data_IF_687078301212
#
_entry.id   IF_687078301212
#
_cell.length_a   1.000
_cell.length_b   1.000
_cell.length_c   1.000
_cell.angle_alpha   90.00
_cell.angle_beta   90.00
_cell.angle_gamma   90.00
#
_symmetry.space_group_name_H-M   'P 1'
#
loop_
_entity.id
_entity.type
_entity.pdbx_description
1 polymer ?
#
# COMPACT_ATOMS: atom_id res chain seq x y z
N UNK A 1 4.16 -48.59 -32.08
CA UNK A 1 4.85 -47.50 -32.66
C UNK A 1 3.60 -46.01 -32.19
N UNK A 2 2.94 -46.18 -31.06
CA UNK A 2 2.46 -45.00 -30.70
C UNK A 2 3.28 -44.65 -29.27
N UNK A 3 3.95 -45.09 -28.53
CA UNK A 3 5.20 -45.03 -27.28
C UNK A 3 5.85 -44.43 -28.15
N UNK A 4 6.66 -44.64 -29.60
CA UNK A 4 7.60 -44.04 -30.43
C UNK A 4 7.57 -42.63 -30.28
N UNK A 5 5.72 -41.86 -30.90
CA UNK A 5 5.90 -40.90 -31.31
C UNK A 5 5.63 -40.00 -30.09
N UNK A 6 4.88 -40.29 -28.72
CA UNK A 6 4.88 -40.10 -27.91
C UNK A 6 6.23 -39.66 -27.09
N UNK A 7 7.08 -39.90 -27.40
CA UNK A 7 8.61 -39.47 -26.74
C UNK A 7 8.92 -38.52 -27.48
N UNK A 8 9.15 -38.65 -28.28
CA UNK A 8 9.93 -37.76 -29.62
C UNK A 8 9.36 -36.50 -29.35
N UNK A 9 7.37 -36.71 -29.19
CA UNK A 9 7.23 -35.04 -29.30
C UNK A 9 7.31 -34.63 -28.06
N UNK A 10 7.48 -34.50 -26.60
CA UNK A 10 8.11 -34.60 -25.44
C UNK A 10 9.31 -33.85 -25.78
N UNK A 11 10.36 -34.09 -26.44
CA UNK A 11 11.85 -34.42 -26.32
C UNK A 11 11.49 -32.83 -27.80
N UNK A 12 10.86 -32.76 -28.33
CA UNK A 12 11.29 -31.63 -29.13
C UNK A 12 9.95 -30.29 -28.16
N UNK A 13 9.29 -30.46 -27.67
CA UNK A 13 8.58 -29.36 -27.34
C UNK A 13 9.71 -28.71 -25.81
N UNK A 14 10.65 -29.71 -25.52
CA UNK A 14 11.76 -29.28 -24.02
C UNK A 14 12.79 -28.74 -25.07
N UNK A 15 13.66 -29.20 -25.87
CA UNK A 15 14.12 -28.37 -27.15
C UNK A 15 13.97 -27.27 -27.43
N UNK A 16 12.48 -27.00 -27.57
CA UNK A 16 11.52 -25.46 -28.32
C UNK A 16 11.91 -24.68 -27.20
N UNK A 17 11.50 -24.98 -25.88
CA UNK A 17 11.62 -24.19 -24.67
C UNK A 17 13.05 -23.89 -23.69
N UNK A 18 13.76 -24.61 -24.15
CA UNK A 18 15.41 -24.03 -24.05
C UNK A 18 15.07 -23.28 -24.87
N UNK A 19 15.07 -23.40 -26.07
CA UNK A 19 15.69 -22.39 -27.43
C UNK A 19 14.92 -21.34 -27.11
N UNK A 20 13.89 -21.11 -26.79
CA UNK A 20 13.50 -19.52 -26.67
C UNK A 20 13.84 -18.82 -25.22
N UNK A 21 14.08 -19.50 -24.03
CA UNK A 21 14.78 -19.40 -23.13
C UNK A 21 16.48 -18.50 -23.30
N UNK A 22 17.09 -19.62 -24.04
CA UNK A 22 18.29 -18.55 -24.64
C UNK A 22 18.57 -17.75 -25.62
N UNK A 23 17.10 -17.70 -26.51
CA UNK A 23 17.19 -16.36 -27.28
C UNK A 23 16.91 -15.06 -26.74
N UNK A 24 15.75 -15.45 -25.68
CA UNK A 24 15.25 -14.10 -25.24
C UNK A 24 16.54 -13.86 -23.78
N UNK A 25 17.26 -14.34 -23.53
CA UNK A 25 18.20 -13.58 -22.39
C UNK A 25 19.22 -12.99 -23.02
N UNK A 26 19.88 -13.67 -24.52
CA UNK A 26 20.63 -12.62 -25.03
C UNK A 26 20.03 -11.35 -25.68
N UNK A 27 18.73 -11.60 -26.11
CA UNK A 27 18.43 -9.78 -26.79
C UNK A 27 17.99 -9.08 -25.67
N UNK A 28 17.55 -8.94 -24.58
CA UNK A 28 17.64 -8.62 -23.19
C UNK A 28 19.14 -7.63 -22.71
N UNK A 29 19.92 -8.59 -22.78
CA UNK A 29 20.87 -8.42 -22.05
C UNK A 29 22.10 -7.11 -22.64
N UNK A 30 21.56 -6.49 -23.92
CA UNK A 30 22.82 -5.59 -25.03
C UNK A 30 22.27 -4.50 -24.96
N UNK A 31 21.44 -4.19 -24.00
CA UNK A 31 20.92 -2.82 -23.45
C UNK A 31 21.06 -2.26 -22.30
N UNK A 32 22.73 -2.27 -21.76
CA UNK A 32 22.81 -1.37 -21.12
C UNK A 32 24.10 -0.75 -21.02
N UNK A 33 23.39 0.96 -21.82
CA UNK A 33 24.24 1.95 -22.31
C UNK A 33 24.97 2.57 -21.17
N UNK A 34 26.02 2.81 -21.65
CA UNK A 34 27.46 3.55 -20.46
C UNK A 34 26.90 4.91 -19.77
N UNK A 35 27.33 4.00 -18.67
CA UNK A 35 27.34 5.27 -17.30
C UNK A 35 28.49 6.45 -17.44
N UNK A 36 28.72 7.08 -18.17
CA UNK A 36 29.55 8.50 -18.22
C UNK A 36 29.73 9.03 -16.92
N UNK A 37 31.06 8.90 -16.05
CA UNK A 37 31.35 9.43 -14.98
C UNK A 37 31.67 11.05 -15.33
N UNK A 38 30.82 11.72 -14.93
CA UNK A 38 31.51 13.25 -14.45
C UNK A 38 32.26 13.59 -13.31
N UNK A 39 33.38 13.97 -13.61
CA UNK A 39 34.03 14.64 -12.80
C UNK A 39 34.08 15.63 -12.50
N UNK A 40 33.98 15.87 -10.95
CA UNK A 40 33.53 17.16 -10.09
C UNK A 40 34.99 18.23 -10.12
N UNK A 41 34.47 19.47 -10.58
CA UNK A 41 35.60 20.66 -10.82
C UNK A 41 35.65 21.71 -9.29
N UNK A 42 36.51 20.92 -8.54
CA UNK A 42 36.03 22.17 -7.18
C UNK A 42 36.29 23.78 -7.91
N UNK A 43 35.42 23.95 -7.20
CA UNK A 43 35.33 25.62 -7.55
C UNK A 43 35.13 26.48 -6.01
N UNK A 44 35.96 27.32 -6.15
CA UNK A 44 36.00 27.99 -4.93
C UNK A 44 34.72 28.79 -4.36
N UNK A 45 33.87 28.98 -2.83
CA UNK A 45 33.25 29.47 -2.18
C UNK A 45 33.16 30.84 -2.24
N UNK A 46 32.76 31.80 -2.96
CA UNK A 46 32.53 33.19 -2.82
C UNK A 46 31.13 33.22 -2.20
N UNK A 47 30.93 33.70 -0.54
CA UNK A 47 29.76 33.87 0.29
C UNK A 47 29.07 35.37 0.14
N UNK A 48 28.08 35.06 -1.03
CA UNK A 48 27.20 35.67 -1.02
C UNK A 48 25.68 35.72 -0.78
N UNK A 49 25.32 36.33 0.51
CA UNK A 49 24.00 35.49 1.43
C UNK A 49 22.61 35.61 0.40
N UNK A 50 21.87 34.56 0.18
CA UNK A 50 20.97 34.44 -0.93
C UNK A 50 19.73 35.40 0.12
N UNK A 51 19.19 36.57 -0.44
CA UNK A 51 17.79 36.99 0.00
C UNK A 51 16.69 35.45 0.29
N UNK A 52 15.88 35.78 1.22
CA UNK A 52 14.99 35.35 1.39
C UNK A 52 14.20 35.28 0.18
N UNK A 53 14.17 33.86 -0.29
CA UNK A 53 13.09 33.50 -1.08
C UNK A 53 11.72 33.21 -0.52
N UNK A 54 10.27 34.47 -0.29
CA UNK A 54 9.08 33.94 -0.18
C UNK A 54 8.87 32.13 -0.16
N UNK A 55 8.52 31.85 0.93
CA UNK A 55 8.25 30.02 0.96
C UNK A 55 7.18 29.91 0.63
N UNK A 56 6.68 28.98 -0.51
CA UNK A 56 5.37 29.30 -1.27
C UNK A 56 4.20 28.82 -0.40
N UNK A 57 3.50 29.57 -0.03
CA UNK A 57 2.26 29.28 1.23
C UNK A 57 1.58 28.34 0.42
N UNK A 58 1.47 27.01 1.11
CA UNK A 58 0.86 25.53 0.76
C UNK A 58 -0.69 26.50 0.38
N UNK A 59 -1.37 25.79 -0.60
CA UNK A 59 -2.77 26.10 -0.70
C UNK A 59 -3.11 24.78 -0.38
N UNK A 60 -4.07 25.09 0.84
CA UNK A 60 -4.62 24.31 2.02
C UNK A 60 -6.55 23.63 0.74
N UNK A 61 -6.28 22.88 0.68
CA UNK A 61 -7.13 21.84 -0.15
C UNK A 61 -8.24 21.72 0.84
N UNK A 62 -9.67 22.24 0.66
CA UNK A 62 -10.65 21.82 1.58
C UNK A 62 -10.71 20.72 1.90
N UNK A 63 -11.19 20.46 3.22
CA UNK A 63 -11.30 19.07 3.62
C UNK A 63 -12.88 18.59 4.19
N UNK A 64 -12.99 17.46 3.37
CA UNK A 64 -14.40 16.67 3.68
C UNK A 64 -14.53 15.48 4.67
N UNK A 65 -15.51 15.78 5.48
CA UNK A 65 -15.34 14.47 6.56
C UNK A 65 -16.27 13.73 6.00
N UNK A 66 -15.73 12.55 6.33
CA UNK A 66 -17.12 11.53 5.76
C UNK A 66 -17.47 10.11 7.02
N UNK A 67 -18.48 9.52 7.37
CA UNK A 67 -18.38 8.93 8.12
C UNK A 67 -18.77 7.90 7.74
N UNK A 68 -18.26 6.61 8.41
CA UNK A 68 -18.70 5.08 8.11
C UNK A 68 -18.35 4.02 8.91
N UNK A 69 -19.22 2.74 9.29
CA UNK A 69 -19.41 2.02 10.01
C UNK A 69 -20.28 1.38 10.31
N UNK A 70 -20.57 0.10 10.53
CA UNK A 70 -22.15 -0.40 10.55
C UNK A 70 -22.38 -0.38 12.36
N UNK A 71 -23.40 -0.12 12.65
CA UNK A 71 -23.89 0.38 14.12
C UNK A 71 -23.62 -1.44 14.66
N UNK A 72 -22.95 -1.49 16.19
CA UNK A 72 -22.99 -2.34 16.84
C UNK A 72 -23.91 -3.38 16.99
N UNK A 73 -25.58 -2.44 17.49
CA UNK A 73 -26.17 -3.57 16.96
C UNK A 73 -26.22 -4.50 15.62
N UNK A 74 -25.77 -4.15 14.75
CA UNK A 74 -25.22 -5.03 13.80
C UNK A 74 -24.21 -6.41 14.20
N UNK A 75 -23.84 -6.47 15.53
CA UNK A 75 -23.01 -7.63 15.98
C UNK A 75 -21.75 -8.14 15.48
N UNK A 76 -21.16 -6.90 14.90
CA UNK A 76 -19.64 -6.69 14.71
C UNK A 76 -18.38 -5.74 15.74
N UNK A 77 -17.54 -5.98 16.18
CA UNK A 77 -16.40 -5.82 16.82
C UNK A 77 -15.81 -3.88 16.90
N UNK A 78 -16.01 -3.84 15.22
CA UNK A 78 -15.59 -2.56 14.56
C UNK A 78 -16.20 -1.34 15.25
N UNK A 79 -15.86 -0.14 15.65
CA UNK A 79 -16.04 0.71 15.47
C UNK A 79 -17.07 1.62 14.89
N UNK A 80 -17.94 2.49 14.98
CA UNK A 80 -17.97 3.81 13.65
C UNK A 80 -17.22 4.65 13.74
N UNK A 81 -16.78 5.22 12.51
CA UNK A 81 -15.91 6.06 12.27
C UNK A 81 -16.33 7.31 11.34
N UNK A 82 -15.04 8.25 11.74
CA UNK A 82 -15.14 9.36 10.42
C UNK A 82 -13.60 9.91 10.28
N UNK A 83 -13.57 9.91 8.64
CA UNK A 83 -12.17 10.31 8.27
C UNK A 83 -12.28 11.50 7.57
N UNK A 84 -11.69 12.40 7.14
CA UNK A 84 -11.07 13.48 7.01
C UNK A 84 -10.52 13.59 5.29
N UNK A 85 -10.70 13.83 4.03
CA UNK A 85 -10.18 13.34 2.95
C UNK A 85 -10.18 15.03 2.43
N UNK A 86 -9.48 14.93 0.78
CA UNK A 86 -9.90 16.22 0.13
C UNK A 86 -10.95 15.80 -0.89
N UNK A 87 -11.68 17.03 -1.15
CA UNK A 87 -12.80 17.12 -2.16
C UNK A 87 -12.03 16.59 -3.73
N UNK A 88 -10.68 15.96 -3.92
CA UNK A 88 -10.43 15.64 -4.56
C UNK A 88 -10.71 13.82 -4.25
N UNK A 89 -11.21 13.37 -3.25
CA UNK A 89 -11.42 11.94 -3.19
C UNK A 89 -12.80 12.07 -3.85
N UNK A 90 -13.11 10.72 -4.50
CA UNK A 90 -14.34 10.53 -5.05
C UNK A 90 -14.24 9.07 -3.82
N UNK A 91 -15.82 9.16 -3.17
CA UNK A 91 -16.04 8.47 -2.11
C UNK A 91 -17.65 7.67 -2.44
N UNK A 92 -17.44 6.27 -2.18
CA UNK A 92 -18.62 5.29 -2.32
C UNK A 92 -18.56 4.11 -1.62
N UNK A 93 -19.73 4.10 -0.85
CA UNK A 93 -20.22 3.08 -0.15
C UNK A 93 -20.61 2.05 -0.71
N UNK A 94 -20.40 0.56 -0.35
CA UNK A 94 -21.13 -0.30 -0.90
C UNK A 94 -21.71 -1.61 0.59
N UNK A 95 -22.83 -1.51 0.56
CA UNK A 95 -23.32 -3.19 1.39
C UNK A 95 -24.16 -3.66 0.84
N UNK A 96 -23.46 -5.44 1.10
CA UNK A 96 -24.37 -6.67 0.79
C UNK A 96 -25.03 -6.65 1.37
N UNK A 97 -25.18 -6.33 3.14
CA UNK A 97 -26.13 -6.92 4.15
C UNK A 97 -25.75 -5.78 5.20
N UNK A 98 -26.81 -5.95 6.15
CA UNK A 98 -27.29 -4.81 7.58
C UNK A 98 -26.05 -5.45 8.27
N UNK A 99 -24.93 -6.02 7.96
CA UNK A 99 -23.98 -6.47 8.97
C UNK A 99 -22.59 -6.50 8.28
N UNK A 100 -22.58 -5.65 7.08
CA UNK A 100 -21.27 -4.78 6.10
C UNK A 100 -21.31 -3.86 5.69
N UNK A 101 -20.51 -2.96 5.62
CA UNK A 101 -20.27 -1.76 5.06
C UNK A 101 -18.84 -1.97 4.26
N UNK A 102 -18.57 -1.56 2.70
CA UNK A 102 -17.40 -0.89 2.45
C UNK A 102 -17.25 0.15 1.83
N UNK A 103 -16.62 1.22 2.28
CA UNK A 103 -16.33 2.39 2.00
C UNK A 103 -14.53 2.54 1.12
N UNK A 104 -15.07 2.89 -0.08
CA UNK A 104 -14.31 3.25 -0.85
C UNK A 104 -14.10 4.75 -1.04
N UNK A 105 -12.39 4.97 -1.10
CA UNK A 105 -12.18 6.79 -1.46
C UNK A 105 -11.02 6.64 -2.68
N UNK A 106 -11.48 7.03 -3.49
CA UNK A 106 -10.62 6.69 -4.52
C UNK A 106 -10.02 8.45 -5.60
N UNK A 107 -9.23 8.50 -6.07
CA UNK A 107 -8.03 9.64 -7.00
C UNK A 107 -7.55 9.09 -7.70
N UNK A 108 -7.49 9.37 -9.21
CA UNK A 108 -7.37 9.00 -10.26
C UNK A 108 -7.01 7.66 -10.15
N UNK A 109 -6.24 6.99 -10.75
CA UNK A 109 -5.49 5.02 -10.20
C UNK A 109 -5.84 4.51 -8.54
N UNK A 110 -5.35 5.59 -7.41
CA UNK A 110 -5.20 5.36 -5.81
C UNK A 110 -5.97 5.34 -5.50
N UNK A 111 -6.66 4.25 -4.49
CA UNK A 111 -7.74 3.47 -3.54
C UNK A 111 -7.12 3.35 -2.01
N UNK A 112 -8.40 3.60 -1.53
CA UNK A 112 -8.51 3.68 0.19
C UNK A 112 -9.56 2.54 -0.09
N UNK A 113 -9.64 1.65 0.71
CA UNK A 113 -10.82 0.92 0.78
C UNK A 113 -10.91 0.66 2.17
N UNK A 114 -12.08 0.72 2.69
CA UNK A 114 -12.27 0.11 4.45
C UNK A 114 -13.42 -0.50 4.43
N UNK A 115 -13.43 -2.14 4.60
CA UNK A 115 -14.50 -3.32 4.91
C UNK A 115 -14.64 -3.28 6.55
N UNK A 116 -15.40 -3.27 6.69
CA UNK A 116 -16.32 -3.51 7.93
C UNK A 116 -17.38 -5.16 7.89
N UNK A 117 -16.84 -6.38 8.31
CA UNK A 117 -17.88 -7.45 8.08
C UNK A 117 -16.94 -8.40 8.64
N UNK A 118 -18.57 -9.73 8.94
CA UNK A 118 -18.04 -11.02 9.95
C UNK A 118 -15.76 -11.39 8.49
N UNK A 119 -14.87 -11.17 9.54
CA UNK A 119 -13.67 -11.50 9.07
C UNK A 119 -13.00 -11.88 9.89
N UNK A 120 -12.17 -13.10 9.35
CA UNK A 120 -10.99 -13.09 10.23
C UNK A 120 -9.81 -12.35 10.56
N UNK A 121 -9.04 -12.39 11.91
CA UNK A 121 -7.86 -11.66 11.92
C UNK A 121 -7.08 -12.58 11.73
N UNK A 122 -6.23 -11.11 11.08
CA UNK A 122 -4.48 -12.05 11.04
C UNK A 122 -3.19 -11.21 11.90
N UNK A 123 -2.39 -11.52 12.07
CA UNK A 123 -1.21 -10.87 12.34
C UNK A 123 -0.33 -10.39 11.38
N UNK A 124 -0.12 -9.09 11.67
CA UNK A 124 1.23 -8.73 10.80
C UNK A 124 2.68 -8.65 11.56
N UNK A 125 3.19 -9.50 10.66
CA UNK A 125 4.91 -9.53 10.95
C UNK A 125 5.52 -8.33 10.63
N UNK A 126 6.69 -8.20 11.33
CA UNK A 126 7.94 -7.35 10.68
C UNK A 126 9.38 -8.13 11.47
N UNK A 127 10.26 -7.38 10.48
CA UNK A 127 11.31 -8.13 10.82
C UNK A 127 12.36 -8.13 12.27
N UNK A 128 12.21 -9.00 12.85
CA UNK A 128 12.78 -9.26 13.71
C UNK A 128 11.87 -10.31 14.83
N UNK A 129 10.23 -9.89 14.24
CA UNK A 129 9.30 -10.47 14.72
C UNK A 129 9.62 -12.34 14.75
N UNK A 130 8.67 -12.99 15.56
CA UNK A 130 9.30 -14.91 15.62
C UNK A 130 8.03 -15.61 14.51
N UNK A 131 7.87 -16.13 13.77
CA UNK A 131 7.49 -17.28 13.22
C UNK A 131 6.17 -17.19 14.14
N UNK A 132 4.97 -17.12 13.42
CA UNK A 132 3.03 -17.30 13.61
C UNK A 132 2.82 -18.25 13.40
N UNK A 133 2.09 -19.09 14.45
CA UNK A 133 1.57 -20.78 13.54
C UNK A 133 0.15 -19.63 13.75
N UNK A 134 -0.48 -19.65 12.37
CA UNK A 134 -2.00 -18.87 12.38
C UNK A 134 -2.09 -18.08 11.07
N UNK A 135 -3.08 -17.90 11.22
CA UNK A 135 -3.22 -16.39 10.16
C UNK A 135 -1.91 -15.32 9.79
N UNK A 136 -0.93 -15.03 9.41
CA UNK A 136 -0.19 -14.01 9.43
C UNK A 136 0.32 -13.32 7.86
N UNK A 137 0.87 -12.42 8.07
CA UNK A 137 1.52 -12.02 6.70
C UNK A 137 2.87 -11.01 7.32
N UNK A 138 4.14 -10.75 6.61
CA UNK A 138 5.41 -10.28 7.04
C UNK A 138 5.19 -9.37 5.44
N UNK A 139 5.43 -8.05 6.62
CA UNK A 139 6.20 -7.06 5.87
C UNK A 139 7.36 -6.46 5.80
N UNK A 140 8.10 -6.12 5.07
CA UNK A 140 9.83 -5.26 5.25
C UNK A 140 9.44 -4.02 4.90
N UNK A 141 8.54 -3.29 5.27
CA UNK A 141 8.24 -1.79 4.48
C UNK A 141 6.87 -1.55 5.37
N UNK A 142 7.17 -0.89 6.51
CA UNK A 142 5.88 -0.06 7.23
C UNK A 142 6.19 1.51 7.71
N UNK A 143 5.07 2.37 7.66
CA UNK A 143 5.39 3.60 8.10
C UNK A 143 4.32 3.58 9.39
N UNK A 144 4.57 3.92 10.45
CA UNK A 144 4.49 4.13 11.76
C UNK A 144 3.12 5.58 11.77
N UNK A 145 1.81 5.71 11.81
CA UNK A 145 1.16 6.31 11.64
C UNK A 145 0.45 6.26 13.33
N UNK A 146 -0.53 7.40 13.26
CA UNK A 146 -1.50 7.87 14.38
C UNK A 146 -2.89 8.10 14.16
N UNK A 147 -3.65 7.57 14.37
CA UNK A 147 -5.42 7.83 14.57
C UNK A 147 -5.39 9.08 15.17
N UNK A 148 -6.90 10.09 14.65
CA UNK A 148 -7.09 10.49 15.74
C UNK A 148 -7.66 10.57 17.13
N UNK A 149 -7.83 9.36 17.14
CA UNK A 149 -8.15 8.78 18.71
C UNK A 149 -7.09 7.80 18.92
N UNK A 150 -5.84 7.80 18.92
CA UNK A 150 -4.64 8.00 19.42
C UNK A 150 -4.11 6.25 19.26
N UNK A 151 -4.82 5.92 17.82
CA UNK A 151 -4.35 4.32 17.94
C UNK A 151 -3.04 4.27 17.16
N UNK A 152 -2.32 3.34 17.32
CA UNK A 152 -1.08 3.40 16.79
C UNK A 152 -1.38 2.33 15.56
N UNK A 153 -0.94 2.87 13.69
CA UNK A 153 -1.61 2.35 12.95
C UNK A 153 -0.19 2.02 12.33
N UNK A 154 -0.01 0.93 11.41
CA UNK A 154 1.18 0.78 10.31
C UNK A 154 0.54 0.80 9.13
N UNK A 155 0.70 1.85 7.84
CA UNK A 155 0.51 1.03 6.63
C UNK A 155 1.59 0.20 5.96
N UNK A 156 1.51 -0.89 6.07
CA UNK A 156 2.61 -1.99 5.76
C UNK A 156 2.20 -2.56 4.81
N UNK A 157 3.60 -2.82 3.94
CA UNK A 157 3.57 -3.98 2.42
C UNK A 157 4.82 -3.71 1.80
N UNK A 158 5.28 -3.59 0.96
CA UNK A 158 6.56 -3.79 0.28
C UNK A 158 6.95 -2.55 0.06
N UNK A 159 8.43 -2.04 -0.01
CA UNK A 159 8.84 -0.60 -0.04
C UNK A 159 8.41 -0.28 -1.54
N UNK A 160 8.63 -0.79 -2.24
CA UNK A 160 7.82 -0.75 -3.93
C UNK A 160 6.78 -1.34 -4.60
N UNK A 161 6.08 -1.52 -3.37
CA UNK A 161 4.63 -2.10 -3.75
C UNK A 161 3.57 -1.29 -4.35
N UNK A 162 2.64 -2.23 -5.02
CA UNK A 162 1.35 -1.72 -5.35
C UNK A 162 0.07 -1.58 -4.33
N UNK A 163 0.51 -2.50 -3.31
CA UNK A 163 -0.42 -2.29 -2.60
C UNK A 163 -0.31 -2.47 -0.66
N UNK A 164 -0.89 -1.93 0.03
CA UNK A 164 -0.58 -1.89 1.07
C UNK A 164 -1.97 -2.03 1.83
N UNK A 165 -1.82 -2.80 3.39
CA UNK A 165 -2.62 -3.03 4.42
C UNK A 165 -2.35 -1.94 5.45
N UNK A 166 -3.52 -1.52 6.09
CA UNK A 166 -2.90 -1.45 7.48
C UNK A 166 -3.69 -1.82 8.94
N UNK A 167 -2.04 -2.16 9.53
CA UNK A 167 -2.38 -2.90 10.78
C UNK A 167 -2.57 -1.92 12.11
N UNK A 168 -3.42 -2.74 12.83
CA UNK A 168 -3.27 -1.69 14.04
C UNK A 168 -1.95 -2.21 15.50
N UNK A 169 -1.78 -1.73 16.35
CA UNK A 169 -1.08 -2.24 17.16
C UNK A 169 -2.13 -3.11 18.45
N UNK A 170 -1.95 -4.02 19.12
CA UNK A 170 -2.74 -4.62 19.83
C UNK A 170 -2.14 -3.94 21.35
N UNK A 171 -3.13 -3.98 22.34
CA UNK A 171 -2.70 -4.04 23.79
C UNK A 171 -1.40 -4.71 24.11
N UNK A 172 -1.35 -6.16 23.52
CA UNK A 172 0.17 -6.83 23.88
C UNK A 172 1.45 -6.30 23.06
N UNK A 173 1.05 -5.46 22.28
CA UNK A 173 2.19 -4.78 21.57
C UNK A 173 2.36 -5.35 20.25
N UNK A 174 1.41 -6.32 19.43
CA UNK A 174 1.44 -6.89 18.47
C UNK A 174 0.56 -5.89 17.36
N UNK A 175 0.97 -6.21 16.45
CA UNK A 175 0.29 -5.64 15.26
C UNK A 175 -0.74 -6.69 14.52
N UNK A 176 -1.80 -6.12 14.09
CA UNK A 176 -2.56 -6.90 13.36
C UNK A 176 -3.66 -6.28 12.29
N UNK A 177 -4.63 -7.04 11.71
CA UNK A 177 -5.62 -6.85 10.87
C UNK A 177 -6.89 -7.80 11.23
N UNK A 178 -8.57 -7.44 11.47
CA UNK A 178 -8.40 -6.10 11.02
C UNK A 178 -8.36 -4.93 12.14
N UNK A 179 -8.07 -3.78 11.46
CA UNK A 179 -8.45 -2.71 12.57
C UNK A 179 -9.50 -2.79 13.31
N UNK A 180 -9.45 -1.80 14.57
CA UNK A 180 -11.04 -1.26 15.29
C UNK A 180 -12.04 -0.57 14.22
N UNK A 181 -11.18 0.31 13.25
CA UNK A 181 -12.12 0.31 11.83
C UNK A 181 -12.57 -0.16 10.80
N UNK A 182 -12.16 -1.84 10.59
CA UNK A 182 -12.16 -3.08 9.91
C UNK A 182 -10.88 -2.93 9.06
N UNK A 183 -10.90 -3.77 7.79
CA UNK A 183 -10.22 -3.76 6.76
C UNK A 183 -9.19 -2.71 6.55
N UNK A 184 -8.61 -2.18 6.42
CA UNK A 184 -7.86 -1.11 5.49
C UNK A 184 -7.18 -1.58 4.24
N UNK A 185 -7.60 -1.18 2.92
CA UNK A 185 -5.98 -1.59 2.09
C UNK A 185 -6.06 -0.66 1.10
N UNK A 186 -5.59 -0.22 0.58
CA UNK A 186 -4.61 0.68 -0.06
C UNK A 186 -4.38 0.14 -1.33
N UNK A 187 -4.54 0.23 -2.51
CA UNK A 187 -4.16 0.29 -4.41
C UNK A 187 -3.27 1.44 -4.35
N UNK A 188 -2.21 1.56 -5.07
CA UNK A 188 -1.32 2.43 -5.57
C UNK A 188 -1.61 1.81 -7.01
N UNK A 189 -1.23 3.16 -8.29
CA UNK A 189 -1.13 2.52 -9.63
C UNK A 189 0.57 2.31 -9.44
N UNK A 190 1.11 2.23 -10.64
CA UNK A 190 2.23 1.67 -11.33
C UNK A 190 3.39 2.90 -10.67
N UNK A 191 2.95 4.00 -10.59
CA UNK A 191 3.67 5.28 -11.54
C UNK A 191 3.49 6.31 -10.20
N UNK A 192 3.54 5.43 -8.88
CA UNK A 192 2.60 6.31 -7.83
C UNK A 192 4.12 7.37 -7.35
N UNK A 193 2.99 8.72 -6.45
CA UNK A 193 4.06 9.24 -6.34
C UNK A 193 3.99 9.53 -4.55
N UNK A 194 4.91 10.51 -3.90
CA UNK A 194 4.84 10.34 -2.16
C UNK A 194 4.12 11.19 -2.12
N UNK A 195 3.71 12.51 -2.65
CA UNK A 195 2.78 13.06 -1.95
C UNK A 195 1.41 12.57 -2.21
N UNK A 196 0.53 12.00 -3.02
CA UNK A 196 -0.53 11.35 -3.05
C UNK A 196 -0.32 10.20 -1.98
N UNK A 197 0.78 9.31 -1.37
CA UNK A 197 0.84 8.49 -0.68
C UNK A 197 1.08 9.38 0.70
N UNK A 198 1.39 10.32 1.10
CA UNK A 198 1.35 11.50 1.92
C UNK A 198 -0.05 12.02 2.26
N UNK A 199 -0.68 12.47 1.46
CA UNK A 199 -2.03 12.42 1.66
C UNK A 199 -2.98 11.37 1.98
N UNK A 200 -2.68 10.07 1.34
CA UNK A 200 -3.20 8.72 1.44
C UNK A 200 -3.03 8.81 3.25
N UNK A 201 -1.78 8.82 3.70
CA UNK A 201 -1.37 8.49 5.01
C UNK A 201 -1.87 9.84 6.28
N UNK A 202 -2.20 11.07 5.83
CA UNK A 202 -3.07 11.55 6.27
C UNK A 202 -4.74 11.57 6.46
N UNK A 203 -5.04 11.01 5.53
CA UNK A 203 -6.37 10.51 5.29
C UNK A 203 -6.76 9.59 6.47
N UNK A 204 -5.91 8.45 6.58
CA UNK A 204 -5.58 7.30 7.62
C UNK A 204 -5.17 7.90 8.75
N UNK A 205 -4.78 8.77 8.72
CA UNK A 205 -4.27 9.02 10.69
C UNK A 205 -5.32 10.13 11.17
N UNK A 206 -6.42 10.68 10.29
CA UNK A 206 -7.75 11.48 10.28
C UNK A 206 -9.08 10.19 11.06
N UNK A 207 -8.62 9.09 10.97
CA UNK A 207 -9.48 8.28 11.22
C UNK A 207 -9.81 8.65 12.88
N UNK A 208 -11.01 8.47 12.85
CA UNK A 208 -11.58 8.38 14.41
C UNK A 208 -12.75 7.90 14.75
N UNK A 209 -12.92 6.93 15.94
CA UNK A 209 -14.51 6.79 16.04
C UNK A 209 -15.81 7.92 16.69
N UNK A 210 -16.40 7.31 16.02
CA UNK A 210 -17.78 8.34 16.29
C UNK A 210 -18.68 7.73 17.18
#
# INVERSE_FOLDING_TARGET
MEKFFSIFGKVILVILVIGAMTYGGYYFGIKTKEIKKTQAEATTSNENLPTPTPTPTPTTKPLVTTNGGVPKSAGLSYDQYSLQASNDWVIKKENQTVADEKLYLSKDDYQITIFQGATGGALCLYSGDPNFEGPSSRYNFFKELTSKDNRTLRRSGDLNGLGFTVCQKYTDGSFGQPTNYGHISIKLPISWNQETLDEIDSIISSLKKV
#
